data_IF_913126405270
#
_entry.id   IF_913126405270
#
_cell.length_a   1.000
_cell.length_b   1.000
_cell.length_c   1.000
_cell.angle_alpha   90.00
_cell.angle_beta   90.00
_cell.angle_gamma   90.00
#
_symmetry.space_group_name_H-M   'P 1'
#
loop_
_entity.id
_entity.type
_entity.pdbx_description
1 polymer ?
#
# COMPACT_ATOMS: atom_id res chain seq x y z
N UNK A 1 -21.93 7.12 0.38
CA UNK A 1 -23.14 6.58 -0.58
C UNK A 1 -24.57 6.51 -0.30
N UNK A 2 -25.43 6.27 -0.94
CA UNK A 2 -27.03 6.48 -0.80
C UNK A 2 -27.79 5.25 -1.36
N UNK A 3 -28.43 4.59 -1.03
CA UNK A 3 -29.29 3.48 -1.64
C UNK A 3 -30.24 4.19 -1.83
N UNK A 4 -31.30 4.04 -2.42
CA UNK A 4 -32.82 4.77 -3.51
C UNK A 4 -33.42 3.12 -3.65
N UNK A 5 -34.66 3.16 -3.05
CA UNK A 5 -35.45 2.27 -3.33
C UNK A 5 -36.83 2.84 -4.61
N UNK A 6 -37.22 2.53 -5.65
CA UNK A 6 -38.34 2.72 -6.21
C UNK A 6 -39.20 1.56 -6.27
N UNK A 7 -40.36 1.85 -6.76
CA UNK A 7 -41.26 0.75 -7.11
C UNK A 7 -41.56 0.59 -8.38
N UNK A 8 -42.26 -0.21 -8.93
CA UNK A 8 -42.55 -0.58 -10.13
C UNK A 8 -42.95 0.60 -11.29
N UNK A 9 -43.47 1.63 -10.44
CA UNK A 9 -43.98 3.01 -11.00
C UNK A 9 -42.83 4.18 -11.01
N UNK A 10 -41.96 3.73 -10.92
CA UNK A 10 -40.59 4.39 -10.12
C UNK A 10 -40.80 5.58 -9.32
N UNK A 11 -41.94 5.65 -8.45
CA UNK A 11 -41.87 6.44 -6.74
C UNK A 11 -41.20 5.64 -5.85
N UNK A 12 -40.62 6.56 -5.09
CA UNK A 12 -39.57 6.14 -4.14
C UNK A 12 -40.65 5.30 -3.34
N UNK A 13 -39.74 4.53 -2.52
CA UNK A 13 -40.49 3.87 -1.49
C UNK A 13 -39.63 3.76 -0.09
N UNK A 14 -40.77 4.33 0.94
CA UNK A 14 -40.38 5.00 2.07
C UNK A 14 -40.52 3.42 3.30
N UNK A 15 -39.41 3.11 4.03
CA UNK A 15 -39.76 1.99 4.78
C UNK A 15 -39.36 0.29 3.94
N UNK A 16 -38.80 0.51 2.92
CA UNK A 16 -38.52 -0.46 1.97
C UNK A 16 -37.30 -1.06 2.54
N UNK A 17 -37.40 -2.55 2.89
CA UNK A 17 -35.85 -3.42 2.97
C UNK A 17 -35.33 -3.91 2.38
N UNK A 18 -33.85 -3.58 3.22
CA UNK A 18 -33.12 -3.82 1.76
C UNK A 18 -31.58 -4.85 2.63
N UNK A 19 -31.35 -5.64 2.53
CA UNK A 19 -30.23 -6.82 2.52
C UNK A 19 -28.99 -6.26 1.74
N UNK A 20 -27.80 -6.09 2.56
CA UNK A 20 -26.89 -6.15 2.07
C UNK A 20 -25.89 -7.37 3.01
N UNK A 21 -25.28 -7.87 1.78
CA UNK A 21 -24.31 -9.21 2.05
C UNK A 21 -22.88 -8.66 1.31
N UNK A 22 -21.98 -9.37 1.54
CA UNK A 22 -20.59 -9.75 1.38
C UNK A 22 -20.60 -10.80 0.31
N UNK A 23 -20.31 -10.27 -0.75
CA UNK A 23 -19.96 -11.07 -2.20
C UNK A 23 -18.56 -11.71 -2.05
N UNK A 24 -17.83 -10.76 -2.25
CA UNK A 24 -16.21 -11.25 -2.23
C UNK A 24 -15.42 -10.44 -1.32
N UNK A 25 -13.94 -10.86 -0.98
CA UNK A 25 -12.84 -9.89 -0.99
C UNK A 25 -11.73 -10.55 -1.01
N UNK A 26 -11.28 -9.30 -2.07
CA UNK A 26 -10.25 -9.89 -3.02
C UNK A 26 -9.31 -8.92 -2.61
N UNK A 27 -8.04 -9.25 -2.88
CA UNK A 27 -6.75 -8.24 -3.19
C UNK A 27 -6.57 -8.01 -4.72
N UNK A 28 -5.63 -7.55 -5.16
CA UNK A 28 -5.41 -6.53 -6.26
C UNK A 28 -5.62 -7.62 -7.35
N UNK A 29 -4.65 -8.67 -7.14
CA UNK A 29 -4.45 -9.63 -7.72
C UNK A 29 -5.69 -10.30 -8.30
N UNK A 30 -6.74 -10.24 -7.64
CA UNK A 30 -7.80 -11.02 -7.45
C UNK A 30 -8.10 -12.11 -6.73
N UNK A 31 -6.90 -12.69 -5.70
CA UNK A 31 -6.99 -13.51 -4.91
C UNK A 31 -7.93 -13.27 -3.83
N UNK A 32 -8.09 -14.33 -2.87
CA UNK A 32 -9.76 -14.14 -1.98
C UNK A 32 -8.94 -14.13 -0.76
N UNK A 33 -9.25 -12.84 -0.05
CA UNK A 33 -8.71 -12.76 0.94
C UNK A 33 -9.50 -13.10 2.22
N UNK A 34 -9.19 -13.99 3.06
CA UNK A 34 -9.88 -14.28 4.60
C UNK A 34 -9.08 -13.43 5.70
N UNK A 35 -7.94 -12.82 5.75
CA UNK A 35 -7.08 -12.10 6.49
C UNK A 35 -7.30 -10.72 6.84
N UNK A 36 -8.62 -10.27 5.88
CA UNK A 36 -8.57 -8.85 5.85
C UNK A 36 -10.01 -8.48 7.08
N UNK A 37 -9.36 -7.42 8.01
CA UNK A 37 -10.34 -6.55 8.65
C UNK A 37 -11.93 -7.08 7.68
N UNK A 38 -13.21 -7.23 8.31
CA UNK A 38 -14.64 -6.59 8.11
C UNK A 38 -15.05 -5.06 7.31
N UNK A 39 -15.42 -4.88 6.28
CA UNK A 39 -16.01 -3.67 6.21
C UNK A 39 -16.78 -3.07 7.59
N UNK A 40 -16.65 -1.74 7.58
CA UNK A 40 -17.82 -1.38 8.55
C UNK A 40 -18.81 -0.50 7.87
N UNK A 41 -20.13 -0.64 7.72
CA UNK A 41 -21.41 0.34 7.70
C UNK A 41 -21.49 1.13 9.14
N UNK A 42 -21.72 2.13 8.86
CA UNK A 42 -22.52 3.36 9.99
C UNK A 42 -23.32 3.92 9.27
N UNK A 43 -24.78 3.76 10.18
CA UNK A 43 -25.82 4.45 9.30
C UNK A 43 -26.46 4.67 11.17
N UNK A 44 -27.04 6.09 10.26
CA UNK A 44 -27.58 6.82 11.40
C UNK A 44 -28.68 6.35 12.45
N UNK A 45 -29.39 5.43 12.05
CA UNK A 45 -30.59 4.43 12.95
C UNK A 45 -29.69 3.30 13.25
N UNK A 46 -29.06 2.58 12.97
CA UNK A 46 -28.60 1.34 13.55
C UNK A 46 -27.49 1.41 14.02
N UNK A 47 -26.60 2.49 13.65
CA UNK A 47 -25.04 2.14 14.93
C UNK A 47 -24.27 2.14 13.22
N UNK A 48 -22.94 1.39 14.10
CA UNK A 48 -22.15 0.55 13.04
C UNK A 48 -22.20 -0.83 13.69
N UNK A 49 -21.48 -1.27 12.22
CA UNK A 49 -21.92 -2.70 11.63
C UNK A 49 -20.41 -3.42 11.05
N UNK A 50 -20.13 -4.51 11.04
CA UNK A 50 -19.12 -4.96 10.16
C UNK A 50 -19.93 -5.99 9.60
N UNK A 51 -19.88 -5.67 8.60
CA UNK A 51 -20.22 -6.89 7.09
C UNK A 51 -19.44 -8.14 6.73
N UNK A 52 -19.39 -9.10 7.78
CA UNK A 52 -19.46 -10.40 7.85
C UNK A 52 -20.59 -11.62 7.73
N UNK A 53 -21.81 -10.99 7.76
CA UNK A 53 -23.28 -11.49 7.81
C UNK A 53 -24.07 -10.64 6.85
N UNK A 54 -25.75 -10.98 6.64
CA UNK A 54 -26.21 -10.62 6.31
C UNK A 54 -26.77 -9.68 7.10
N UNK A 55 -27.32 -8.29 6.52
CA UNK A 55 -27.68 -7.25 7.42
C UNK A 55 -28.75 -6.77 6.96
N UNK A 56 -29.74 -6.13 7.14
CA UNK A 56 -30.88 -5.65 6.82
C UNK A 56 -31.03 -4.59 7.43
N UNK A 57 -31.73 -3.35 6.27
CA UNK A 57 -31.83 -2.13 6.54
C UNK A 57 -32.95 -1.48 5.81
N UNK A 58 -33.41 -0.36 6.40
CA UNK A 58 -35.02 0.16 6.03
C UNK A 58 -34.70 1.69 5.57
N UNK A 59 -35.21 2.02 4.08
CA UNK A 59 -35.39 3.53 3.45
C UNK A 59 -35.98 4.31 4.76
N UNK A 60 -35.29 5.66 4.58
CA UNK A 60 -35.93 6.25 5.79
C UNK A 60 -37.53 6.82 4.77
N UNK A 61 -37.89 7.66 5.56
CA UNK A 61 -39.30 8.12 4.97
C UNK A 61 -39.37 8.94 3.42
N UNK A 62 -38.25 9.35 2.81
CA UNK A 62 -37.90 9.97 1.48
C UNK A 62 -37.33 8.94 0.29
N UNK A 63 -37.49 7.32 0.91
CA UNK A 63 -37.33 5.99 0.31
C UNK A 63 -35.30 6.04 -0.08
N UNK A 64 -34.81 6.32 0.78
CA UNK A 64 -33.10 6.72 1.12
C UNK A 64 -32.59 5.96 2.52
N UNK A 65 -31.62 4.64 1.96
CA UNK A 65 -30.36 4.52 3.17
C UNK A 65 -29.18 5.30 3.01
N UNK A 66 -28.81 6.04 3.26
CA UNK A 66 -27.68 6.93 3.64
C UNK A 66 -26.47 6.20 4.58
N UNK A 67 -25.35 5.82 3.93
CA UNK A 67 -24.27 4.68 4.22
C UNK A 67 -23.23 5.63 4.28
N UNK A 68 -22.26 5.38 5.13
CA UNK A 68 -20.89 5.81 5.26
C UNK A 68 -20.12 4.74 5.87
N UNK A 69 -19.15 4.42 5.07
CA UNK A 69 -18.69 3.28 4.97
C UNK A 69 -16.67 3.46 5.57
N UNK A 70 -16.35 2.30 5.70
CA UNK A 70 -15.19 2.10 6.89
C UNK A 70 -14.04 0.77 7.12
N UNK A 71 -13.01 0.69 6.39
CA UNK A 71 -12.27 -0.29 7.03
C UNK A 71 -11.55 -0.17 7.53
N UNK A 72 -11.20 -0.06 8.93
CA UNK A 72 -10.22 0.47 9.48
C UNK A 72 -8.99 -0.95 9.72
N UNK A 73 -9.57 -1.70 9.83
CA UNK A 73 -8.54 -3.20 9.83
C UNK A 73 -8.75 -3.85 8.85
N UNK A 74 -8.98 -2.87 7.29
CA UNK A 74 -8.41 -3.29 6.32
C UNK A 74 -7.06 -3.42 5.43
N UNK A 75 -7.06 -4.56 4.21
CA UNK A 75 -5.71 -4.74 4.27
C UNK A 75 -4.79 -3.92 2.82
N UNK A 76 -6.44 -3.34 2.42
CA UNK A 76 -6.09 -2.95 0.87
C UNK A 76 -6.42 -3.89 0.12
N UNK A 77 -7.80 -4.11 0.02
CA UNK A 77 -8.87 -5.09 -0.67
C UNK A 77 -10.30 -4.31 -0.81
N UNK A 78 -10.39 -5.03 -2.16
CA UNK A 78 -11.60 -4.71 -2.78
C UNK A 78 -13.20 -5.57 -2.43
N UNK A 79 -13.75 -5.28 -1.90
CA UNK A 79 -14.82 -5.57 -1.27
C UNK A 79 -15.89 -5.49 -1.83
N UNK A 80 -17.17 -6.86 -2.55
CA UNK A 80 -18.03 -6.87 -3.38
C UNK A 80 -19.12 -6.85 -2.52
N UNK A 81 -20.40 -5.86 -2.43
CA UNK A 81 -21.09 -5.92 -1.85
C UNK A 81 -22.67 -6.38 -3.01
N UNK A 82 -23.62 -7.39 -2.23
CA UNK A 82 -24.73 -7.25 -3.16
C UNK A 82 -25.66 -6.48 -2.38
N UNK A 83 -26.53 -5.93 -2.45
CA UNK A 83 -27.58 -5.04 -2.26
C UNK A 83 -29.05 -5.12 -2.64
N UNK A 84 -29.89 -6.05 -2.12
CA UNK A 84 -31.06 -6.75 -2.51
C UNK A 84 -32.11 -5.93 -1.55
N UNK A 85 -32.95 -5.81 -2.67
CA UNK A 85 -34.44 -4.97 -2.33
C UNK A 85 -35.22 -6.33 -2.44
N UNK A 86 -36.22 -5.52 -1.87
CA UNK A 86 -38.05 -6.72 -2.33
C UNK A 86 -37.92 -7.13 -3.53
N UNK A 87 -38.88 -8.12 -3.32
CA UNK A 87 -38.91 -8.69 -4.99
C UNK A 87 -37.19 -9.60 -5.25
N UNK A 88 -36.30 -9.60 -4.66
CA UNK A 88 -35.58 -9.97 -5.24
C UNK A 88 -34.43 -9.11 -5.86
N UNK A 89 -34.31 -7.97 -6.42
CA UNK A 89 -33.58 -7.16 -7.20
C UNK A 89 -32.39 -7.19 -6.48
N UNK A 90 -31.54 -7.04 -7.06
CA UNK A 90 -29.97 -7.10 -6.63
C UNK A 90 -29.10 -6.03 -7.28
N UNK A 91 -28.66 -5.24 -6.71
CA UNK A 91 -27.56 -4.44 -7.09
C UNK A 91 -26.22 -4.45 -6.50
N UNK A 92 -25.07 -4.99 -7.74
CA UNK A 92 -23.71 -5.02 -7.10
C UNK A 92 -23.02 -3.72 -7.17
N UNK A 93 -22.31 -3.57 -5.87
CA UNK A 93 -20.87 -2.85 -5.92
C UNK A 93 -19.99 -3.06 -5.23
N UNK A 94 -18.59 -2.48 -6.10
CA UNK A 94 -17.60 -2.61 -5.39
C UNK A 94 -17.12 -1.15 -4.70
N UNK A 95 -16.49 -1.98 -3.38
CA UNK A 95 -15.71 -0.90 -2.49
C UNK A 95 -14.01 -0.65 -2.24
N UNK A 96 -13.19 0.12 -2.43
CA UNK A 96 -11.81 -0.30 -2.39
C UNK A 96 -11.21 0.37 -1.49
N UNK A 97 -11.18 -0.14 -0.12
CA UNK A 97 -10.19 0.63 0.80
C UNK A 97 -8.52 0.55 0.86
N UNK A 98 -8.02 1.39 0.38
CA UNK A 98 -6.58 1.49 0.04
C UNK A 98 -5.47 1.46 1.35
N UNK A 99 -4.27 0.55 1.67
CA UNK A 99 -3.60 1.12 1.97
C UNK A 99 -1.88 1.50 2.29
N UNK A 100 -1.59 2.04 3.08
CA UNK A 100 -0.32 3.14 3.47
C UNK A 100 0.42 2.35 2.74
N UNK A 101 0.68 0.73 3.42
CA UNK A 101 2.14 -0.16 2.79
C UNK A 101 1.68 -0.69 1.85
N UNK A 102 1.08 -0.31 0.60
CA UNK A 102 1.14 -0.61 -0.47
C UNK A 102 1.24 0.35 -1.79
N UNK A 103 2.51 -0.21 -2.67
CA UNK A 103 2.25 0.99 -3.58
C UNK A 103 0.65 1.25 -4.27
N UNK A 104 0.34 2.10 -4.99
CA UNK A 104 -1.01 2.56 -6.21
C UNK A 104 -0.15 1.92 -7.61
N UNK A 105 0.30 0.89 -7.47
CA UNK A 105 0.74 0.15 -9.01
C UNK A 105 -0.11 -1.29 -9.45
N UNK A 106 -0.07 -1.57 -10.43
CA UNK A 106 -0.85 -2.54 -10.70
C UNK A 106 0.19 -4.31 -10.45
N UNK A 107 0.83 -3.88 -10.25
CA UNK A 107 1.95 -5.11 -9.84
C UNK A 107 1.92 -5.43 -8.28
N UNK A 108 1.08 -4.33 -7.89
CA UNK A 108 1.45 -4.66 -6.36
C UNK A 108 0.08 -5.95 -5.88
N UNK A 109 0.07 -6.43 -4.80
CA UNK A 109 -0.70 -7.62 -4.70
C UNK A 109 -2.15 -7.04 -3.80
N UNK A 110 -1.76 -5.87 -3.11
CA UNK A 110 -2.78 -5.14 -2.55
C UNK A 110 -3.27 -4.05 -3.31
N UNK A 111 -4.66 -3.35 -3.12
CA UNK A 111 -4.91 -1.90 -2.95
C UNK A 111 -4.08 -1.15 -2.26
N UNK A 112 -3.35 -0.22 -2.53
CA UNK A 112 -1.98 0.80 -2.59
C UNK A 112 -2.55 2.08 -2.09
N UNK A 113 -1.66 3.18 -1.76
CA UNK A 113 -1.70 4.37 -1.89
C UNK A 113 -0.24 4.60 -0.96
N UNK A 114 0.58 4.06 -0.89
CA UNK A 114 1.95 4.16 -0.57
C UNK A 114 2.55 5.50 -1.49
N UNK A 115 2.87 6.56 -0.57
CA UNK A 115 3.41 8.07 -1.36
C UNK A 115 5.16 7.42 -1.79
N UNK A 116 5.16 7.16 -3.25
CA UNK A 116 5.96 6.47 -4.35
C UNK A 116 7.54 7.44 -3.82
N UNK A 117 7.29 9.06 -3.65
CA UNK A 117 8.61 9.43 -3.20
C UNK A 117 8.12 10.74 -1.66
N UNK A 118 9.63 10.77 -1.65
CA UNK A 118 9.48 11.45 -0.09
C UNK A 118 10.63 12.27 -0.47
N UNK A 119 10.48 13.55 -0.15
CA UNK A 119 11.20 14.91 -0.41
C UNK A 119 11.75 14.87 0.85
N UNK A 120 13.18 15.28 1.14
CA UNK A 120 13.56 16.04 1.94
C UNK A 120 15.29 16.72 1.92
N UNK A 121 14.98 18.17 2.05
CA UNK A 121 16.55 19.04 2.26
C UNK A 121 16.50 18.73 0.38
N UNK A 122 15.27 18.99 -0.28
CA UNK A 122 15.26 19.02 -2.20
C UNK A 122 15.79 17.70 -2.71
N UNK A 123 16.18 16.58 -2.07
CA UNK A 123 16.82 15.46 -2.30
C UNK A 123 15.29 14.69 -2.58
N UNK A 124 15.01 14.05 -3.80
CA UNK A 124 13.61 13.00 -3.94
C UNK A 124 13.89 11.60 -3.71
N UNK A 125 13.74 11.04 -3.14
CA UNK A 125 14.00 9.34 -2.45
C UNK A 125 12.41 8.67 -2.90
N UNK A 126 13.26 8.03 -4.51
CA UNK A 126 11.77 6.83 -4.44
C UNK A 126 11.78 5.76 -3.39
N UNK A 127 10.39 4.94 -3.56
CA UNK A 127 10.55 4.15 -2.71
C UNK A 127 11.28 2.54 -3.42
N UNK A 128 11.61 1.37 -2.48
CA UNK A 128 12.15 0.24 -3.34
C UNK A 128 11.20 -0.10 -3.90
N UNK A 129 11.53 -1.01 -5.16
CA UNK A 129 11.19 -1.86 -6.00
C UNK A 129 10.33 -2.73 -5.34
N UNK A 130 8.95 -3.27 -5.79
CA UNK A 130 8.44 -4.64 -6.27
C UNK A 130 9.24 -5.82 -6.59
N UNK A 131 9.28 -6.59 -6.34
CA UNK A 131 9.78 -7.94 -7.39
C UNK A 131 8.96 -7.75 -8.89
N UNK A 132 8.04 -7.65 -8.76
CA UNK A 132 7.43 -7.19 -10.11
C UNK A 132 7.40 -6.23 -11.04
N UNK A 133 7.80 -5.14 -10.32
CA UNK A 133 8.74 -3.96 -11.20
C UNK A 133 9.96 -3.99 -11.50
N UNK A 134 10.71 -4.65 -10.83
CA UNK A 134 12.41 -5.03 -11.35
C UNK A 134 12.61 -6.52 -10.75
N UNK A 135 13.37 -7.24 -11.42
CA UNK A 135 13.69 -8.31 -11.65
C UNK A 135 14.69 -8.63 -10.09
N UNK A 136 14.26 -8.22 -9.28
CA UNK A 136 15.40 -8.46 -8.04
C UNK A 136 16.14 -9.90 -7.65
N UNK A 137 17.42 -10.02 -6.60
CA UNK A 137 18.06 -11.20 -6.74
C UNK A 137 17.25 -12.05 -5.60
N UNK A 138 16.60 -10.94 -4.59
CA UNK A 138 16.00 -11.88 -3.59
C UNK A 138 14.91 -11.31 -3.03
N UNK A 139 13.61 -12.06 -2.94
CA UNK A 139 12.41 -11.66 -2.76
C UNK A 139 12.22 -11.27 -0.85
N UNK A 140 11.94 -10.08 -0.88
CA UNK A 140 11.29 -10.09 0.95
C UNK A 140 9.72 -10.03 1.05
N UNK A 141 9.24 -10.58 1.70
CA UNK A 141 7.58 -10.69 2.07
C UNK A 141 7.52 -9.78 3.15
N UNK A 142 7.04 -8.51 3.06
CA UNK A 142 6.05 -7.45 4.10
C UNK A 142 4.73 -7.04 3.44
N UNK A 143 4.09 -7.26 4.92
CA UNK A 143 2.68 -6.48 4.88
C UNK A 143 1.77 -6.80 3.60
N UNK A 144 2.17 -8.25 2.94
CA UNK A 144 1.62 -8.88 1.69
C UNK A 144 2.01 -8.29 0.37
N UNK A 145 3.25 -7.80 0.12
CA UNK A 145 3.90 -6.88 -0.95
C UNK A 145 4.86 -8.01 -0.76
N UNK A 146 5.33 -8.16 -2.27
CA UNK A 146 6.69 -8.87 -2.24
C UNK A 146 7.83 -7.44 -2.72
N UNK A 147 8.93 -7.30 -2.03
CA UNK A 147 9.50 -6.44 -2.13
C UNK A 147 11.08 -6.87 -2.84
N UNK A 148 11.80 -5.71 -3.62
CA UNK A 148 13.02 -6.54 -4.13
C UNK A 148 14.11 -6.51 -3.82
N UNK A 149 15.21 -6.75 -3.29
CA UNK A 149 16.05 -6.63 -2.45
C UNK A 149 17.08 -7.18 -3.79
N UNK A 150 17.90 -6.00 -4.07
CA UNK A 150 19.08 -5.83 -5.14
C UNK A 150 20.43 -6.24 -4.51
N UNK A 151 21.14 -7.16 -5.55
CA UNK A 151 22.46 -6.30 -5.18
C UNK A 151 23.11 -5.12 -5.99
N UNK A 152 24.46 -4.75 -5.88
CA UNK A 152 24.89 -3.34 -6.23
C UNK A 152 24.64 -2.96 -7.57
N UNK A 153 25.02 -3.88 -8.48
CA UNK A 153 24.92 -3.66 -10.00
C UNK A 153 23.46 -3.33 -10.28
N UNK A 154 22.32 -4.46 -9.65
CA UNK A 154 21.15 -4.32 -10.01
C UNK A 154 20.85 -2.96 -9.31
N UNK A 155 21.03 -2.64 -8.05
CA UNK A 155 20.50 -1.58 -7.84
C UNK A 155 21.02 -0.02 -8.65
N UNK A 156 22.43 -0.18 -8.81
CA UNK A 156 22.76 1.14 -9.98
C UNK A 156 21.89 1.22 -11.49
N UNK A 157 22.02 -0.03 -11.51
CA UNK A 157 20.61 -0.68 -12.51
C UNK A 157 19.55 0.15 -12.73
N UNK A 158 18.87 -0.38 -11.92
CA UNK A 158 17.51 0.03 -11.04
C UNK A 158 17.44 1.42 -10.99
N UNK A 159 18.37 1.93 -10.46
CA UNK A 159 17.89 3.67 -10.04
C UNK A 159 18.09 4.22 -11.32
N UNK A 160 19.10 4.11 -12.61
CA UNK A 160 19.39 4.69 -13.35
C UNK A 160 18.22 4.42 -14.38
N UNK A 161 17.58 3.06 -14.21
CA UNK A 161 16.61 2.88 -15.70
C UNK A 161 15.68 3.87 -15.48
N UNK A 162 14.74 3.76 -13.76
CA UNK A 162 13.68 4.48 -13.40
C UNK A 162 13.32 5.53 -13.63
N UNK A 163 14.19 6.58 -13.54
CA UNK A 163 14.47 7.96 -13.68
C UNK A 163 15.39 8.66 -13.86
N UNK A 164 16.21 8.12 -14.14
CA UNK A 164 18.15 8.73 -14.37
C UNK A 164 18.71 9.36 -12.97
N UNK A 165 17.92 8.06 -12.03
CA UNK A 165 18.74 8.43 -10.54
C UNK A 165 19.98 7.20 -10.34
N UNK A 166 20.29 7.80 -9.02
CA UNK A 166 21.41 7.12 -8.46
C UNK A 166 21.09 6.83 -6.77
N UNK A 167 22.03 5.83 -6.81
CA UNK A 167 21.69 5.03 -5.14
C UNK A 167 22.25 6.47 -4.26
N UNK A 168 21.43 6.94 -3.38
CA UNK A 168 21.88 8.29 -2.61
C UNK A 168 22.92 7.64 -1.87
N UNK A 169 24.43 8.96 -1.46
CA UNK A 169 25.28 8.98 -0.54
C UNK A 169 24.72 9.19 0.98
N UNK A 170 25.41 8.29 1.56
CA UNK A 170 25.14 7.98 2.97
C UNK A 170 24.01 9.47 3.92
N UNK A 171 25.12 10.38 3.88
CA UNK A 171 24.34 11.95 4.67
C UNK A 171 23.24 12.09 3.61
N UNK A 172 22.66 11.27 2.52
CA UNK A 172 21.47 12.09 2.00
C UNK A 172 20.70 11.13 2.37
N UNK A 173 20.73 9.35 2.93
CA UNK A 173 19.78 8.67 3.05
C UNK A 173 19.62 8.93 4.86
N UNK A 174 21.21 9.62 5.92
CA UNK A 174 21.22 10.00 7.19
C UNK A 174 20.02 11.41 7.25
N UNK A 175 19.20 12.04 6.19
CA UNK A 175 18.48 13.29 6.12
C UNK A 175 17.34 12.88 5.73
N UNK A 176 16.71 11.51 5.00
CA UNK A 176 15.63 10.60 5.44
C UNK A 176 15.20 10.28 6.26
N UNK A 177 16.14 9.73 7.07
CA UNK A 177 15.79 8.78 8.30
C UNK A 177 15.72 9.75 9.54
N UNK A 178 16.93 11.10 9.86
CA UNK A 178 16.65 11.95 10.93
C UNK A 178 15.32 13.05 10.44
N UNK A 179 14.93 13.43 9.34
CA UNK A 179 13.55 13.78 9.12
C UNK A 179 12.22 13.03 9.44
N UNK A 180 12.15 11.85 9.24
CA UNK A 180 11.18 10.89 9.38
C UNK A 180 11.27 9.42 10.13
N UNK A 181 12.05 8.96 10.59
CA UNK A 181 12.61 7.79 11.28
C UNK A 181 11.30 6.73 10.77
N UNK A 182 10.65 6.35 11.99
CA UNK A 182 9.43 5.71 11.66
C UNK A 182 8.33 5.98 10.99
N UNK A 183 8.53 7.03 10.35
CA UNK A 183 7.75 7.61 10.25
C UNK A 183 7.48 6.89 8.24
N UNK A 184 8.59 6.50 7.78
CA UNK A 184 9.24 6.30 6.69
C UNK A 184 7.95 5.13 6.68
N UNK A 185 7.83 4.72 7.52
CA UNK A 185 7.17 3.04 7.50
C UNK A 185 5.63 3.34 7.75
N UNK A 186 5.70 4.22 9.01
CA UNK A 186 3.95 4.62 9.34
C UNK A 186 3.19 5.55 8.93
N UNK A 187 3.33 6.41 8.16
CA UNK A 187 3.08 7.57 7.51
C UNK A 187 3.35 7.43 6.16
N UNK A 188 4.34 7.12 5.54
CA UNK A 188 4.78 6.44 4.24
C UNK A 188 4.90 5.34 3.49
N UNK A 189 4.63 4.21 4.61
CA UNK A 189 4.38 2.68 3.97
C UNK A 189 5.74 2.15 3.68
N UNK A 190 6.85 2.75 4.00
CA UNK A 190 8.09 2.43 2.91
C UNK A 190 8.63 0.97 3.99
N UNK A 191 8.94 0.02 3.56
CA UNK A 191 9.47 -1.05 4.62
C UNK A 191 10.87 -1.06 4.92
N UNK A 192 11.94 0.16 4.71
CA UNK A 192 13.37 0.78 5.00
C UNK A 192 13.59 0.48 6.67
N UNK A 193 12.49 0.81 7.72
CA UNK A 193 12.68 0.96 8.72
C UNK A 193 12.23 -0.61 9.77
N UNK A 194 11.81 -1.42 8.82
CA UNK A 194 11.07 -2.61 9.71
C UNK A 194 11.95 -4.16 9.06
N UNK A 195 11.71 -3.85 7.67
CA UNK A 195 12.33 -5.27 7.42
C UNK A 195 13.16 -5.37 6.65
N UNK A 196 13.68 -4.00 6.06
CA UNK A 196 14.73 -3.76 4.90
C UNK A 196 15.64 -2.55 5.36
N UNK A 197 15.77 -2.60 7.20
CA UNK A 197 17.25 -1.80 7.67
C UNK A 197 18.50 -1.72 6.90
N UNK A 198 18.95 -2.69 5.79
CA UNK A 198 20.11 -2.24 5.22
C UNK A 198 19.45 -1.74 3.93
N UNK A 199 19.91 -0.27 3.71
CA UNK A 199 20.20 0.42 2.42
C UNK A 199 21.39 0.35 1.53
N UNK A 200 21.62 0.16 -0.03
CA UNK A 200 22.94 0.61 -0.59
C UNK A 200 23.34 2.58 -0.43
N UNK A 201 23.41 2.50 -0.02
CA UNK A 201 24.44 3.75 -0.27
C UNK A 201 25.76 4.48 -0.92
N UNK A 202 26.00 4.91 -1.74
CA UNK A 202 27.21 5.66 -2.76
C UNK A 202 27.90 6.39 -1.89
N UNK A 203 28.20 5.97 -0.88
CA UNK A 203 29.48 6.42 -0.16
C UNK A 203 30.95 6.82 -0.82
N UNK A 204 31.67 7.51 -1.10
CA UNK A 204 32.47 8.15 -2.12
C UNK A 204 33.86 8.76 -1.20
N UNK A 205 33.96 7.61 -0.27
CA UNK A 205 35.34 7.35 0.23
C UNK A 205 36.37 7.25 -0.62
N UNK A 206 37.37 8.53 -0.40
CA UNK A 206 38.78 8.86 -1.30
C UNK A 206 39.02 7.46 -1.80
N UNK A 207 39.01 7.58 -3.33
CA UNK A 207 39.56 6.43 -4.09
C UNK A 207 41.25 6.51 -4.27
N UNK A 208 41.78 7.09 -3.58
CA UNK A 208 43.05 7.60 -3.81
C UNK A 208 44.44 6.74 -3.64
N UNK A 209 43.76 5.62 -2.52
CA UNK A 209 44.41 4.60 -2.04
C UNK A 209 43.82 2.57 -2.30
N UNK A 210 42.50 3.15 -2.79
CA UNK A 210 41.65 1.41 -2.74
C UNK A 210 41.77 1.15 -4.29
N UNK A 211 42.66 0.39 -4.64
CA UNK A 211 42.20 -0.51 -6.39
C UNK A 211 41.28 -1.43 -6.28
N UNK A 212 39.78 -1.57 -5.43
CA UNK A 212 39.42 -2.51 -5.55
C UNK A 212 37.80 -1.95 -5.31
N UNK A 213 36.84 -2.20 -5.96
CA UNK A 213 35.29 -1.53 -5.84
C UNK A 213 35.46 -2.02 -4.27
N UNK A 214 34.29 -1.08 -3.73
CA UNK A 214 33.92 -0.83 -2.24
C UNK A 214 32.48 -0.52 -2.34
N UNK A 215 31.70 -1.39 -2.09
CA UNK A 215 30.24 -1.39 -1.75
C UNK A 215 29.95 -0.94 -0.42
N UNK A 216 28.80 0.00 -0.08
CA UNK A 216 28.39 0.50 1.54
C UNK A 216 26.83 0.31 1.18
N UNK A 217 26.31 -0.13 2.86
CA UNK A 217 24.95 0.10 2.67
C UNK A 217 25.05 0.59 4.03
N UNK A 218 23.77 1.79 4.26
CA UNK A 218 23.66 2.18 5.50
C UNK A 218 22.34 1.86 5.63
N UNK A 219 22.78 1.12 7.61
CA UNK A 219 21.81 0.58 8.19
C UNK A 219 20.99 1.37 8.77
N UNK A 220 19.43 1.62 8.79
CA UNK A 220 18.93 2.37 9.23
C UNK A 220 18.67 1.66 10.89
N UNK A 221 18.94 1.04 11.52
CA UNK A 221 19.06 0.22 13.04
C UNK A 221 19.93 1.32 13.77
N UNK A 222 21.28 0.59 13.46
CA UNK A 222 22.28 1.41 13.95
C UNK A 222 22.73 2.44 13.50
N UNK A 223 22.22 3.12 12.46
CA UNK A 223 22.79 4.52 11.73
C UNK A 223 24.17 4.58 11.46
N UNK A 224 24.63 3.22 10.98
CA UNK A 224 26.09 3.15 10.54
C UNK A 224 26.03 2.62 9.02
N UNK A 225 27.11 3.60 8.67
CA UNK A 225 27.55 3.00 7.19
C UNK A 225 28.57 1.64 7.27
N UNK A 226 27.93 0.57 6.67
CA UNK A 226 28.72 -0.86 6.50
C UNK A 226 29.54 -1.22 5.33
N UNK A 227 30.69 -1.13 4.71
CA UNK A 227 31.23 -2.00 3.86
C UNK A 227 30.30 -3.53 3.26
N UNK A 228 29.84 -3.55 2.16
CA UNK A 228 29.32 -4.69 1.86
C UNK A 228 29.92 -5.11 0.81
N UNK A 229 29.17 -5.99 0.28
CA UNK A 229 29.50 -6.91 -1.18
C UNK A 229 29.29 -7.14 -2.00
N UNK A 230 29.26 -7.01 -3.49
CA UNK A 230 28.57 -6.71 -4.23
C UNK A 230 27.01 -7.63 -4.34
N UNK A 231 27.52 -9.37 -4.06
CA UNK A 231 26.86 -10.26 -4.43
C UNK A 231 26.03 -10.28 -2.90
N UNK A 232 25.64 -9.17 -1.98
CA UNK A 232 24.75 -9.16 -1.00
C UNK A 232 23.84 -8.75 -1.75
N UNK A 233 22.25 -8.59 -1.11
CA UNK A 233 21.36 -7.98 -1.48
C UNK A 233 20.30 -7.55 -0.80
N UNK A 234 20.23 -6.66 -0.59
CA UNK A 234 20.09 -5.34 0.53
C UNK A 234 18.67 -4.11 -0.23
N UNK A 235 17.97 -3.69 0.26
CA UNK A 235 17.01 -2.80 -0.31
C UNK A 235 17.87 -1.46 -1.21
N UNK A 236 17.07 -1.12 -1.84
CA UNK A 236 16.91 0.18 -2.92
C UNK A 236 16.60 1.21 -2.39
N UNK A 237 16.76 2.55 -1.89
CA UNK A 237 15.72 3.59 -2.69
C UNK A 237 16.40 4.52 -3.46
N UNK A 238 15.92 5.31 -4.46
CA UNK A 238 16.59 5.57 -5.74
C UNK A 238 16.72 7.15 -5.85
N UNK A 239 17.72 8.33 -5.38
CA UNK A 239 17.75 9.39 -5.53
C UNK A 239 17.38 10.29 -7.09
N UNK A 240 16.20 10.24 -7.30
CA UNK A 240 15.49 10.93 -8.37
C UNK A 240 15.91 11.85 -8.56
N UNK A 241 14.86 12.74 -10.11
CA UNK A 241 15.61 14.03 -10.43
C UNK A 241 14.28 14.64 -10.72
#
# INVERSE_FOLDING_TARGET
MTIIVFDKKGSRLGNAPVRIETRSIRDRQGKIRKDSGLLHIHNLRTGQISIGRKFLFYTNSFGEIPLRMSDPKGIGVKTELDFIAEDYIRKRMSFIFTVVTSPDVPEANMYGHMQDIIEVNKVKFLRPPLMQEYRGDVVRHHLNEDWAALTWDNGVSYCRTIQHGDIPEKYKLKYLLDAHGDDIFSIYGWPITTDFVEVWSASWIIKAYIKRPLYYYYDFSTKEEVEGINSSSFAVTCEVK
#
